data_IF_135763987370
#
_entry.id   IF_135763987370
#
_cell.length_a   1.000
_cell.length_b   1.000
_cell.length_c   1.000
_cell.angle_alpha   90.00
_cell.angle_beta   90.00
_cell.angle_gamma   90.00
#
_symmetry.space_group_name_H-M   'P 1'
#
loop_
_entity.id
_entity.type
_entity.pdbx_description
1 polymer ?
#
# COMPACT_ATOMS: atom_id res chain seq x y z
N UNK A 1 -32.38 -6.64 31.37
CA UNK A 1 -33.15 -5.42 30.43
C UNK A 1 -32.96 -4.24 31.80
N UNK A 2 -32.50 -3.48 31.30
CA UNK A 2 -32.68 -1.78 31.62
C UNK A 2 -33.91 -1.02 32.21
N UNK A 3 -34.16 -0.61 33.32
CA UNK A 3 -34.91 -0.32 33.65
C UNK A 3 -35.45 1.31 33.46
N UNK A 4 -34.17 1.88 33.68
CA UNK A 4 -34.28 3.44 33.32
C UNK A 4 -32.78 3.55 32.24
N UNK A 5 -33.54 5.20 31.33
CA UNK A 5 -32.65 5.74 31.13
C UNK A 5 -32.33 7.40 31.14
N UNK A 6 -31.36 7.58 31.35
CA UNK A 6 -30.91 8.94 32.10
C UNK A 6 -30.83 9.67 30.95
N UNK A 7 -30.78 11.39 30.93
CA UNK A 7 -30.61 12.08 29.91
C UNK A 7 -29.30 12.00 29.25
N UNK A 8 -28.09 11.80 30.27
CA UNK A 8 -26.99 11.04 29.97
C UNK A 8 -26.44 9.69 29.09
N UNK A 9 -27.20 8.88 29.06
CA UNK A 9 -27.50 7.97 28.43
C UNK A 9 -27.84 8.37 27.40
N UNK A 10 -29.32 8.61 26.87
CA UNK A 10 -29.15 9.33 25.53
C UNK A 10 -28.26 9.90 25.00
N UNK A 11 -27.58 10.99 25.40
CA UNK A 11 -26.35 11.48 25.13
C UNK A 11 -25.59 10.28 24.49
N UNK A 12 -25.12 9.36 25.09
CA UNK A 12 -23.83 8.52 24.89
C UNK A 12 -24.78 7.82 23.72
N UNK A 13 -25.59 7.21 23.52
CA UNK A 13 -26.19 6.62 22.06
C UNK A 13 -26.42 7.63 21.24
N UNK A 14 -25.96 8.81 21.09
CA UNK A 14 -26.65 9.85 20.28
C UNK A 14 -25.00 9.71 20.16
N UNK A 15 -23.57 10.04 20.57
CA UNK A 15 -22.73 9.90 20.52
C UNK A 15 -22.05 8.63 19.65
N UNK A 16 -22.48 7.03 20.41
CA UNK A 16 -22.51 6.02 19.06
C UNK A 16 -22.94 6.36 17.48
N UNK A 17 -24.06 6.82 17.67
CA UNK A 17 -24.61 6.84 16.21
C UNK A 17 -23.93 7.88 15.47
N UNK A 18 -23.38 9.10 16.01
CA UNK A 18 -22.74 9.97 15.25
C UNK A 18 -21.39 9.45 14.71
N UNK A 19 -20.34 7.97 15.55
CA UNK A 19 -19.40 7.52 15.70
C UNK A 19 -19.57 6.94 14.26
N UNK A 20 -20.34 5.95 14.12
CA UNK A 20 -20.29 5.22 12.99
C UNK A 20 -21.37 5.99 11.72
N UNK A 21 -22.14 6.61 11.50
CA UNK A 21 -23.03 7.63 10.73
C UNK A 21 -21.82 7.68 9.79
N UNK A 22 -20.77 8.16 9.65
CA UNK A 22 -19.94 8.33 8.26
C UNK A 22 -19.32 7.11 7.58
N UNK A 23 -19.65 6.15 8.60
CA UNK A 23 -19.52 4.51 7.40
C UNK A 23 -20.80 4.00 6.88
N UNK A 24 -22.00 4.74 6.72
CA UNK A 24 -22.64 4.29 6.87
C UNK A 24 -23.56 3.31 7.86
N UNK A 25 -22.88 3.58 8.91
CA UNK A 25 -22.92 2.46 10.10
C UNK A 25 -24.56 2.47 10.44
N UNK A 26 -25.07 1.00 10.92
CA UNK A 26 -26.42 1.62 11.77
C UNK A 26 -26.04 1.29 13.09
N UNK A 27 -27.46 1.64 13.91
CA UNK A 27 -27.12 0.95 15.25
C UNK A 27 -28.84 0.60 15.63
N UNK A 28 -28.12 -0.50 15.97
CA UNK A 28 -29.52 -1.53 16.47
C UNK A 28 -30.01 -1.16 18.23
N UNK A 29 -31.15 -0.80 18.48
CA UNK A 29 -31.48 -1.36 19.61
C UNK A 29 -32.00 -2.42 19.81
N UNK A 30 -31.95 -3.42 20.74
CA UNK A 30 -32.58 -5.04 20.80
C UNK A 30 -33.30 -5.38 21.90
N UNK A 31 -34.49 -5.63 22.75
CA UNK A 31 -34.81 -6.01 23.87
C UNK A 31 -35.13 -4.68 24.20
N UNK A 32 -35.69 -3.55 23.82
CA UNK A 32 -36.63 -1.85 24.75
C UNK A 32 -37.34 -2.46 25.12
N UNK A 33 -37.31 -2.19 26.36
CA UNK A 33 -38.70 -2.12 26.76
C UNK A 33 -39.93 -1.55 27.05
N UNK A 34 -40.93 -1.43 26.99
CA UNK A 34 -42.31 -0.11 26.68
C UNK A 34 -41.75 1.22 27.45
N UNK A 35 -41.47 0.70 28.95
CA UNK A 35 -41.02 2.05 29.40
C UNK A 35 -40.02 3.20 28.30
N UNK A 36 -38.89 2.49 27.97
CA UNK A 36 -37.92 2.89 27.51
C UNK A 36 -38.30 3.57 26.15
N UNK A 37 -39.15 2.41 25.48
CA UNK A 37 -39.56 2.87 24.13
C UNK A 37 -40.40 4.36 24.14
N UNK A 38 -41.28 4.76 25.08
CA UNK A 38 -41.64 5.97 25.51
C UNK A 38 -41.00 6.56 25.31
N UNK A 39 -39.71 6.80 26.32
CA UNK A 39 -38.82 7.81 26.66
C UNK A 39 -38.45 8.06 25.31
N UNK A 40 -37.97 7.28 24.97
CA UNK A 40 -37.21 7.11 23.03
C UNK A 40 -38.10 7.89 22.02
N UNK A 41 -39.30 7.91 22.29
CA UNK A 41 -40.70 8.69 21.96
C UNK A 41 -40.84 10.12 21.96
N UNK A 42 -40.86 10.17 23.31
CA UNK A 42 -40.98 11.65 24.01
C UNK A 42 -39.74 12.62 23.18
N UNK A 43 -38.70 12.10 23.21
CA UNK A 43 -37.41 12.50 23.11
C UNK A 43 -36.88 12.30 21.50
N UNK A 44 -38.04 12.30 20.70
CA UNK A 44 -37.99 12.60 19.30
C UNK A 44 -36.65 11.39 18.94
N UNK A 45 -36.56 10.65 19.65
CA UNK A 45 -34.98 9.57 19.46
C UNK A 45 -35.35 8.20 18.58
N UNK A 46 -36.66 7.92 18.77
CA UNK A 46 -37.15 6.67 17.83
C UNK A 46 -37.40 6.70 16.56
N UNK A 47 -36.87 7.54 15.81
CA UNK A 47 -36.57 8.02 14.16
C UNK A 47 -35.18 8.10 13.99
N UNK A 48 -34.51 8.33 14.99
CA UNK A 48 -32.64 7.96 14.65
C UNK A 48 -32.16 6.74 15.08
N UNK A 49 -32.45 5.62 15.45
CA UNK A 49 -32.42 4.20 16.32
C UNK A 49 -32.90 3.44 15.16
N UNK A 50 -32.63 2.24 14.80
CA UNK A 50 -33.61 1.34 14.51
C UNK A 50 -33.73 0.33 15.67
N UNK A 51 -35.06 -0.23 15.98
CA UNK A 51 -35.14 -0.84 16.95
C UNK A 51 -35.78 -2.17 16.67
N UNK A 52 -34.98 -3.74 17.42
CA UNK A 52 -35.64 -5.07 16.86
C UNK A 52 -36.01 -5.64 18.26
N UNK A 53 -36.84 -6.24 18.08
CA UNK A 53 -37.11 -7.12 19.15
C UNK A 53 -36.52 -8.04 20.25
N UNK A 54 -35.16 -8.19 19.32
CA UNK A 54 -34.09 -9.32 20.58
C UNK A 54 -33.19 -9.54 19.40
N UNK A 55 -31.86 -9.29 19.89
CA UNK A 55 -30.68 -9.57 19.48
C UNK A 55 -29.94 -10.45 18.29
N UNK A 56 -30.98 -11.89 18.38
CA UNK A 56 -31.30 -12.63 17.49
C UNK A 56 -31.48 -11.71 16.41
N UNK A 57 -32.44 -10.89 16.16
CA UNK A 57 -32.93 -10.04 14.97
C UNK A 57 -32.10 -9.60 14.36
N UNK A 58 -31.50 -8.79 15.12
CA UNK A 58 -30.29 -7.54 14.87
C UNK A 58 -29.28 -8.60 14.04
N UNK A 59 -28.95 -9.61 14.68
CA UNK A 59 -27.79 -10.61 14.40
C UNK A 59 -28.59 -11.09 12.75
N UNK A 60 -29.58 -11.24 13.00
CA UNK A 60 -29.98 -11.61 11.64
C UNK A 60 -29.90 -10.84 10.15
N UNK A 61 -30.39 -9.90 10.53
CA UNK A 61 -30.11 -9.06 9.94
C UNK A 61 -29.10 -8.02 9.37
N UNK A 62 -27.92 -8.37 10.63
CA UNK A 62 -26.54 -7.90 10.18
C UNK A 62 -26.32 -9.04 9.15
N UNK A 63 -26.48 -10.41 9.85
CA UNK A 63 -26.17 -11.50 9.09
C UNK A 63 -26.43 -11.38 7.46
N UNK A 64 -27.67 -11.05 6.88
CA UNK A 64 -28.51 -10.84 5.81
C UNK A 64 -27.57 -9.62 4.68
N UNK A 65 -27.87 -8.61 5.65
CA UNK A 65 -26.63 -7.02 5.12
C UNK A 65 -25.32 -7.58 4.62
N UNK A 66 -25.05 -8.63 5.20
CA UNK A 66 -23.31 -8.71 5.36
C UNK A 66 -23.23 -10.58 4.56
N UNK A 67 -24.90 -10.83 4.14
CA UNK A 67 -24.80 -12.41 3.24
C UNK A 67 -25.40 -11.67 1.70
N UNK A 68 -25.86 -10.78 1.40
CA UNK A 68 -26.35 -9.92 0.54
C UNK A 68 -25.24 -9.26 -0.06
N UNK A 69 -24.62 -9.41 0.46
CA UNK A 69 -22.83 -9.14 0.15
C UNK A 69 -21.91 -10.64 -0.30
N UNK A 70 -22.57 -11.43 -0.17
CA UNK A 70 -21.99 -12.77 -0.27
C UNK A 70 -22.45 -13.47 -1.69
N UNK A 71 -21.06 -13.79 -2.39
CA UNK A 71 -21.58 -14.90 -3.75
C UNK A 71 -21.66 -13.57 -4.74
N UNK A 72 -20.68 -12.25 -4.54
CA UNK A 72 -20.01 -12.25 -6.37
C UNK A 72 -19.75 -13.72 -6.70
N UNK A 73 -20.11 -14.54 -7.94
CA UNK A 73 -19.51 -15.80 -9.06
C UNK A 73 -17.64 -15.68 -8.99
N UNK A 74 -16.99 -13.92 -9.19
CA UNK A 74 -16.23 -13.66 -9.55
C UNK A 74 -14.94 -13.27 -8.05
N UNK A 75 -15.18 -13.92 -6.86
CA UNK A 75 -14.72 -13.61 -5.45
C UNK A 75 -14.55 -14.83 -5.47
N UNK A 76 -12.77 -14.83 -5.24
CA UNK A 76 -12.11 -16.25 -5.24
C UNK A 76 -11.87 -16.18 -3.08
N UNK A 77 -12.07 -16.55 -2.28
CA UNK A 77 -11.30 -17.15 -0.87
C UNK A 77 -10.44 -18.09 -0.35
N UNK A 78 -9.51 -17.38 -0.09
CA UNK A 78 -8.17 -18.19 0.31
C UNK A 78 -8.07 -18.26 2.00
N UNK A 79 -7.71 -19.34 2.30
CA UNK A 79 -7.29 -19.26 4.11
C UNK A 79 -5.56 -19.83 3.54
N UNK A 80 -5.00 -18.76 4.80
CA UNK A 80 -3.43 -18.45 4.44
C UNK A 80 -3.21 -18.84 6.31
N UNK A 81 -1.48 -18.86 6.54
CA UNK A 81 -1.16 -19.31 7.47
C UNK A 81 -1.47 -17.86 8.40
N UNK A 82 -1.94 -17.77 8.99
CA UNK A 82 -2.50 -16.28 10.23
C UNK A 82 -3.81 -15.73 9.62
N UNK A 83 -4.13 -16.36 8.62
CA UNK A 83 -5.25 -15.37 8.17
C UNK A 83 -6.09 -15.38 6.57
N UNK A 84 -7.05 -14.75 6.22
CA UNK A 84 -7.25 -15.08 4.75
C UNK A 84 -7.54 -13.92 4.00
N UNK A 85 -7.57 -14.12 2.63
CA UNK A 85 -7.22 -13.39 1.87
C UNK A 85 -8.54 -13.80 0.79
N UNK A 86 -9.57 -12.29 0.25
CA UNK A 86 -10.22 -12.43 -0.74
C UNK A 86 -9.53 -11.74 -1.91
N UNK A 87 -9.72 -12.87 -2.88
CA UNK A 87 -9.60 -11.73 -4.38
C UNK A 87 -10.65 -12.05 -4.95
N UNK A 88 -11.04 -10.51 -5.67
CA UNK A 88 -12.09 -10.41 -6.91
C UNK A 88 -11.86 -9.57 -8.07
N UNK A 89 -12.25 -9.87 -9.30
CA UNK A 89 -11.84 -9.71 -10.31
C UNK A 89 -13.01 -8.45 -10.75
N UNK A 90 -12.12 -7.21 -11.03
CA UNK A 90 -12.73 -5.99 -11.23
C UNK A 90 -12.83 -5.42 -12.46
N UNK A 91 -11.78 -5.56 -13.78
CA UNK A 91 -11.51 -5.70 -14.92
C UNK A 91 -10.03 -6.51 -15.59
N UNK A 92 -10.45 -6.80 -16.81
CA UNK A 92 -9.65 -7.47 -17.63
C UNK A 92 -8.36 -6.97 -18.94
N UNK A 93 -8.73 -5.17 -18.53
CA UNK A 93 -7.32 -4.73 -19.68
C UNK A 93 -5.87 -4.96 -18.93
N UNK A 94 -5.30 -4.94 -19.75
CA UNK A 94 -4.05 -5.07 -19.72
C UNK A 94 -3.66 -3.84 -18.78
N UNK A 95 -2.53 -4.44 -17.92
CA UNK A 95 -1.14 -3.17 -17.67
C UNK A 95 0.02 -3.33 -17.46
N UNK A 96 0.85 -2.44 -17.76
CA UNK A 96 2.12 -2.31 -18.62
C UNK A 96 3.11 -1.53 -17.14
N UNK A 97 4.22 -2.10 -16.99
CA UNK A 97 5.28 -1.34 -16.38
C UNK A 97 5.95 -0.41 -17.49
N UNK A 98 6.27 1.02 -16.84
CA UNK A 98 7.23 1.74 -17.50
C UNK A 98 8.24 2.21 -16.92
N UNK A 99 9.67 1.64 -17.38
CA UNK A 99 10.91 1.94 -16.53
C UNK A 99 11.65 3.06 -17.09
N UNK A 100 11.74 4.00 -15.93
CA UNK A 100 12.98 5.42 -16.66
C UNK A 100 14.00 5.27 -15.87
N UNK A 101 15.00 5.13 -16.37
CA UNK A 101 16.54 5.56 -15.87
C UNK A 101 16.41 3.85 -15.51
N UNK A 102 17.64 3.29 -14.76
CA UNK A 102 18.25 2.20 -14.58
C UNK A 102 18.63 1.56 -13.26
N UNK A 103 18.46 0.69 -12.24
CA UNK A 103 18.46 0.22 -11.34
C UNK A 103 19.70 -0.36 -11.20
N UNK A 104 20.57 -0.68 -12.29
CA UNK A 104 21.76 -1.23 -12.20
C UNK A 104 22.70 0.27 -12.10
N UNK A 105 22.33 1.10 -12.39
CA UNK A 105 23.12 2.29 -12.05
C UNK A 105 22.66 2.67 -10.52
N UNK A 106 22.02 2.79 -10.21
CA UNK A 106 21.46 2.83 -8.55
C UNK A 106 22.69 2.01 -7.62
N UNK A 107 22.14 0.72 -8.11
CA UNK A 107 23.35 0.06 -7.34
C UNK A 107 24.55 0.01 -7.55
N UNK A 108 25.45 0.39 -8.76
CA UNK A 108 26.82 0.82 -8.97
C UNK A 108 26.89 1.90 -8.20
N UNK A 109 26.44 2.79 -7.84
CA UNK A 109 26.29 4.34 -7.69
C UNK A 109 27.11 5.16 -8.86
N UNK A 110 26.29 4.85 -10.23
CA UNK A 110 26.97 5.53 -11.31
C UNK A 110 26.05 6.50 -12.27
N UNK A 111 25.18 6.63 -11.45
CA UNK A 111 24.06 8.13 -11.99
C UNK A 111 24.95 9.30 -12.01
N UNK A 112 25.07 9.65 -13.32
CA UNK A 112 25.73 10.97 -13.63
C UNK A 112 24.34 12.22 -14.14
N UNK A 113 25.03 13.29 -14.10
CA UNK A 113 23.56 14.53 -14.23
C UNK A 113 22.93 14.07 -15.92
N UNK A 114 23.63 13.41 -16.86
CA UNK A 114 23.02 13.34 -17.83
C UNK A 114 21.97 11.98 -18.13
N UNK A 115 22.45 11.13 -16.71
CA UNK A 115 21.30 10.07 -16.74
C UNK A 115 20.11 10.08 -15.40
N UNK A 116 19.89 11.58 -14.55
CA UNK A 116 19.15 11.85 -14.25
C UNK A 116 17.65 12.53 -15.07
N UNK A 117 16.47 11.58 -15.25
CA UNK A 117 15.87 11.67 -15.90
C UNK A 117 14.01 12.55 -15.20
N UNK A 118 13.69 13.41 -15.87
CA UNK A 118 12.30 13.97 -15.78
C UNK A 118 11.26 13.14 -15.52
N UNK A 119 10.41 13.33 -14.87
CA UNK A 119 9.24 12.80 -14.46
C UNK A 119 8.11 13.49 -14.41
N UNK A 120 6.73 13.37 -14.65
CA UNK A 120 5.72 14.55 -14.12
C UNK A 120 5.03 13.56 -13.33
N UNK A 121 4.37 14.59 -12.58
CA UNK A 121 3.15 14.07 -11.61
C UNK A 121 1.80 13.19 -12.91
N UNK A 122 1.59 13.99 -13.33
CA UNK A 122 0.57 13.31 -14.24
C UNK A 122 0.82 12.09 -15.32
N UNK A 123 2.52 11.62 -14.95
CA UNK A 123 3.12 10.53 -15.35
C UNK A 123 2.85 9.00 -14.27
N UNK A 124 3.04 9.23 -13.64
CA UNK A 124 3.26 8.77 -12.20
C UNK A 124 2.22 8.59 -11.57
N UNK A 125 0.97 8.30 -11.75
CA UNK A 125 -0.14 7.70 -10.80
C UNK A 125 0.23 6.54 -9.44
N UNK A 126 1.16 5.57 -9.65
CA UNK A 126 1.60 4.30 -8.97
C UNK A 126 2.86 4.44 -9.49
N UNK A 127 4.04 4.32 -8.83
CA UNK A 127 4.94 4.27 -9.05
C UNK A 127 5.99 3.91 -7.61
N UNK A 128 7.50 3.21 -7.66
CA UNK A 128 8.42 3.66 -6.83
C UNK A 128 9.85 3.84 -7.81
N UNK A 129 10.71 4.33 -6.63
CA UNK A 129 12.32 4.38 -7.37
C UNK A 129 12.92 4.96 -6.63
N UNK A 130 14.08 5.61 -7.44
CA UNK A 130 15.14 6.63 -6.47
C UNK A 130 14.87 7.94 -7.42
N UNK A 131 14.85 9.24 -6.13
CA UNK A 131 14.29 10.51 -6.79
C UNK A 131 14.25 11.24 -6.19
N UNK A 132 13.84 12.98 -6.55
CA UNK A 132 14.16 13.96 -5.75
C UNK A 132 13.42 15.17 -6.27
N UNK A 133 12.57 15.86 -5.60
CA UNK A 133 12.61 17.41 -6.23
C UNK A 133 13.51 18.55 -5.93
N UNK A 134 14.13 18.81 -7.15
CA UNK A 134 14.52 19.80 -6.96
C UNK A 134 14.27 21.31 -7.88
N UNK A 135 14.91 22.57 -8.47
CA UNK A 135 15.12 22.88 -9.31
C UNK A 135 15.56 22.56 -10.28
N UNK A 136 16.88 21.68 -10.40
CA UNK A 136 17.37 21.46 -11.13
C UNK A 136 18.14 19.99 -10.98
N UNK A 137 18.16 19.23 -12.30
CA UNK A 137 19.27 17.92 -12.69
C UNK A 137 20.23 17.77 -11.76
N UNK A 138 21.17 19.15 -11.48
CA UNK A 138 22.67 19.07 -10.68
C UNK A 138 22.19 19.20 -8.88
N UNK A 139 20.82 19.33 -8.56
CA UNK A 139 20.52 19.62 -7.40
C UNK A 139 19.73 18.83 -6.87
N UNK A 140 19.06 18.15 -7.83
CA UNK A 140 18.21 16.76 -7.58
C UNK A 140 19.24 15.43 -7.09
N UNK A 141 20.14 15.32 -8.08
CA UNK A 141 21.60 14.67 -7.77
C UNK A 141 21.91 13.95 -6.57
N UNK A 142 22.23 15.39 -5.38
CA UNK A 142 23.02 15.16 -4.30
C UNK A 142 21.42 15.03 -3.23
N UNK A 143 20.34 15.41 -3.51
CA UNK A 143 19.06 14.67 -2.98
C UNK A 143 18.07 13.69 -3.30
N UNK A 144 18.77 12.12 -4.45
CA UNK A 144 18.26 11.54 -4.98
C UNK A 144 18.16 10.94 -3.83
N UNK A 145 16.68 9.62 -3.89
CA UNK A 145 16.46 9.12 -2.29
C UNK A 145 15.46 8.62 -2.44
N UNK A 146 14.58 7.02 -1.42
CA UNK A 146 13.92 6.40 -2.12
C UNK A 146 12.33 7.39 -2.21
N UNK A 147 11.56 6.85 -3.27
CA UNK A 147 10.58 7.40 -3.70
C UNK A 147 9.48 6.51 -4.28
N UNK A 148 8.36 7.32 -3.64
CA UNK A 148 7.06 6.76 -4.01
C UNK A 148 6.22 7.52 -4.55
N UNK A 149 5.39 7.01 -6.00
CA UNK A 149 4.32 8.07 -6.08
C UNK A 149 2.68 7.09 -5.95
N UNK A 150 1.48 7.86 -5.76
CA UNK A 150 0.43 7.38 -5.28
C UNK A 150 -0.17 8.94 -5.38
N UNK A 151 -1.05 8.13 -6.63
CA UNK A 151 -2.32 8.61 -6.90
C UNK A 151 -2.17 10.53 -7.22
N UNK A 152 -0.68 10.86 -7.82
CA UNK A 152 -0.31 11.38 -8.56
C UNK A 152 0.22 12.31 -7.20
N UNK A 153 0.23 11.92 -6.12
CA UNK A 153 1.27 12.55 -5.35
C UNK A 153 2.59 12.14 -5.11
N UNK A 154 3.47 12.69 -4.70
CA UNK A 154 5.37 11.74 -4.16
C UNK A 154 5.22 12.05 -2.91
N UNK A 155 5.99 10.89 -2.02
CA UNK A 155 6.61 10.94 -1.19
C UNK A 155 8.07 10.26 -1.03
N UNK A 156 8.98 10.74 -0.97
CA UNK A 156 10.43 10.53 -1.25
C UNK A 156 11.48 11.07 0.55
N UNK A 157 12.50 10.16 0.43
CA UNK A 157 13.41 9.97 1.72
C UNK A 157 14.58 10.73 1.37
N UNK A 158 14.69 11.68 1.22
CA UNK A 158 16.49 12.54 0.94
C UNK A 158 17.26 11.96 1.40
N UNK A 159 18.57 11.44 0.64
CA UNK A 159 20.09 11.57 1.11
C UNK A 159 20.42 12.19 1.92
N UNK A 160 19.76 13.54 2.36
CA UNK A 160 20.60 15.10 3.25
C UNK A 160 20.78 14.71 4.36
N UNK A 161 20.80 13.37 4.93
CA UNK A 161 21.21 13.10 6.49
C UNK A 161 19.88 13.45 7.39
N UNK A 162 19.23 14.22 7.08
CA UNK A 162 17.88 14.57 8.21
C UNK A 162 16.90 13.24 8.10
N UNK A 163 17.06 12.15 7.52
CA UNK A 163 16.18 11.05 7.78
C UNK A 163 14.48 11.18 8.09
N UNK A 164 14.41 12.21 7.10
CA UNK A 164 12.96 12.57 7.78
C UNK A 164 11.99 12.72 6.02
N UNK A 165 11.21 12.18 6.04
CA UNK A 165 10.64 11.70 4.55
C UNK A 165 10.00 13.23 3.95
N UNK A 166 10.31 13.98 2.91
CA UNK A 166 9.01 14.89 2.16
C UNK A 166 8.35 14.67 1.48
N UNK A 167 7.60 15.19 1.46
CA UNK A 167 6.12 14.80 0.29
C UNK A 167 5.42 16.07 -0.69
N UNK A 168 4.59 15.80 -0.99
CA UNK A 168 3.99 17.20 -2.43
C UNK A 168 2.67 16.43 -2.68
N UNK A 169 1.53 16.90 -2.29
CA UNK A 169 0.42 16.71 -2.86
C UNK A 169 0.03 17.56 -3.55
N UNK A 170 0.39 17.50 -5.35
CA UNK A 170 -0.46 18.57 -6.02
C UNK A 170 -1.95 18.92 -6.10
N UNK A 171 -2.71 20.07 -5.64
CA UNK A 171 -3.91 20.31 -6.50
C UNK A 171 -3.83 20.59 -7.90
N UNK A 172 -3.07 21.27 -8.17
CA UNK A 172 -2.85 21.42 -9.84
C UNK A 172 -1.27 21.17 -10.32
N UNK A 173 -1.19 20.22 -11.64
CA UNK A 173 -0.45 20.06 -12.03
C UNK A 173 -0.05 21.23 -13.13
N UNK A 174 0.92 22.21 -12.73
CA UNK A 174 1.68 23.20 -13.74
C UNK A 174 2.59 22.85 -14.64
N UNK A 175 3.07 21.88 -14.71
CA UNK A 175 4.23 21.47 -15.05
C UNK A 175 5.84 22.28 -14.73
N UNK A 176 5.58 23.06 -13.42
CA UNK A 176 6.91 23.81 -13.26
C UNK A 176 7.58 23.32 -12.09
N UNK A 177 6.82 22.41 -11.17
CA UNK A 177 7.43 21.25 -10.04
C UNK A 177 7.81 19.94 -10.81
N UNK A 178 8.97 19.80 -10.66
CA UNK A 178 9.34 18.44 -11.19
C UNK A 178 10.05 17.27 -10.39
N UNK A 179 9.92 16.11 -10.80
CA UNK A 179 10.65 14.74 -10.09
C UNK A 179 11.44 14.46 -11.15
N UNK A 180 12.87 14.57 -10.14
CA UNK A 180 14.33 13.84 -11.24
C UNK A 180 14.31 12.54 -10.25
N UNK A 181 14.76 11.73 -11.64
CA UNK A 181 14.45 10.68 -11.13
C UNK A 181 16.19 9.78 -11.17
N UNK A 182 16.41 8.96 -10.79
CA UNK A 182 17.81 8.19 -11.23
C UNK A 182 17.17 6.82 -11.37
N UNK A 183 16.03 6.27 -11.13
CA UNK A 183 15.52 4.97 -11.71
C UNK A 183 13.93 5.34 -10.76
N UNK A 184 12.79 4.76 -11.69
CA UNK A 184 11.62 4.67 -11.15
C UNK A 184 10.93 3.50 -12.52
N UNK A 185 9.92 2.93 -11.74
CA UNK A 185 8.77 1.76 -11.72
C UNK A 185 7.86 2.56 -12.04
N UNK A 186 7.12 2.67 -12.88
CA UNK A 186 5.39 3.03 -12.67
C UNK A 186 4.49 2.30 -13.53
N UNK A 187 3.13 2.08 -12.80
CA UNK A 187 2.50 1.63 -13.28
C UNK A 187 1.68 2.17 -14.82
N UNK A 188 1.23 1.36 -15.48
CA UNK A 188 0.02 2.17 -16.21
C UNK A 188 -1.09 1.16 -17.22
N UNK A 189 -2.19 1.67 -17.03
CA UNK A 189 -3.23 0.83 -16.83
C UNK A 189 -4.25 0.71 -15.87
N UNK A 190 -5.04 -0.17 -15.67
CA UNK A 190 -6.03 -0.27 -14.38
C UNK A 190 -5.19 -1.42 -13.70
N UNK A 191 -5.72 -1.58 -12.13
CA UNK A 191 -5.56 -2.71 -11.58
C UNK A 191 -6.80 -3.52 -11.87
N UNK A 192 -6.58 -4.99 -12.09
CA UNK A 192 -7.28 -5.99 -12.85
C UNK A 192 -8.31 -6.90 -11.69
N UNK A 193 -7.72 -6.97 -10.19
CA UNK A 193 -8.16 -7.55 -9.24
C UNK A 193 -8.08 -6.81 -7.79
N UNK A 194 -9.31 -6.54 -6.98
CA UNK A 194 -9.24 -6.04 -5.93
C UNK A 194 -8.59 -7.27 -4.37
N UNK A 195 -8.27 -7.19 -3.92
CA UNK A 195 -7.96 -7.94 -2.64
C UNK A 195 -8.33 -7.30 -0.99
N UNK A 196 -8.85 -8.14 -0.52
CA UNK A 196 -9.10 -7.57 1.15
C UNK A 196 -8.14 -9.00 1.70
N UNK A 197 -7.54 -8.77 2.64
CA UNK A 197 -6.73 -9.17 3.79
C UNK A 197 -7.08 -9.37 5.12
N UNK A 198 -7.21 -9.69 6.03
CA UNK A 198 -7.31 -10.25 6.98
C UNK A 198 -6.80 -11.06 8.03
N UNK A 199 -5.94 -10.35 8.74
CA UNK A 199 -5.04 -11.40 9.62
C UNK A 199 -6.24 -11.47 10.72
N UNK A 200 -5.95 -13.02 11.68
CA UNK A 200 -6.40 -13.50 12.67
C UNK A 200 -5.15 -13.66 14.00
N UNK A 201 -4.20 -12.88 13.74
CA UNK A 201 -2.92 -12.32 14.85
C UNK A 201 -3.21 -11.22 14.99
N UNK A 202 -2.43 -11.18 15.98
CA UNK A 202 -1.97 -9.16 16.40
C UNK A 202 -0.30 -9.08 15.63
N UNK A 203 0.17 -10.30 14.96
CA UNK A 203 1.44 -10.38 14.60
C UNK A 203 1.36 -9.59 12.96
N UNK A 204 -0.15 -10.06 12.50
CA UNK A 204 -0.03 -9.78 10.60
C UNK A 204 0.76 -10.69 9.87
N UNK A 205 0.54 -10.98 8.68
CA UNK A 205 0.47 -11.62 7.82
C UNK A 205 1.83 -11.19 7.11
N UNK A 206 2.86 -11.71 6.93
CA UNK A 206 4.33 -11.42 5.88
C UNK A 206 3.57 -10.81 4.34
N UNK A 207 4.21 -9.75 4.21
CA UNK A 207 4.27 -9.56 2.53
C UNK A 207 4.74 -10.25 1.72
N UNK A 208 5.59 -11.14 2.14
CA UNK A 208 6.14 -12.27 1.27
C UNK A 208 5.11 -13.64 1.30
N UNK A 209 4.38 -13.71 2.42
CA UNK A 209 3.39 -14.20 2.34
C UNK A 209 1.80 -13.93 1.20
N UNK A 210 2.00 -12.63 1.30
CA UNK A 210 0.62 -12.16 0.40
C UNK A 210 1.11 -12.14 -1.27
N UNK A 211 2.63 -11.37 -1.64
CA UNK A 211 3.06 -11.85 -2.50
C UNK A 211 2.71 -13.34 -3.20
N UNK A 212 3.31 -14.28 -2.50
CA UNK A 212 3.23 -15.83 -3.07
C UNK A 212 1.72 -16.61 -2.82
N UNK A 213 0.72 -15.83 -2.01
CA UNK A 213 -0.52 -16.32 -2.20
C UNK A 213 -1.41 -16.02 -3.16
N UNK A 214 -0.74 -14.17 -3.80
CA UNK A 214 -1.51 -13.69 -5.10
C UNK A 214 -0.44 -14.69 -6.36
N UNK A 215 0.47 -14.75 -6.36
CA UNK A 215 1.09 -15.62 -7.35
C UNK A 215 0.43 -17.08 -7.85
N UNK A 216 0.34 -17.52 -6.53
CA UNK A 216 -0.42 -18.92 -6.75
C UNK A 216 -1.69 -18.86 -7.00
N UNK A 217 -2.45 -17.52 -6.97
CA UNK A 217 -3.99 -16.72 -7.47
C UNK A 217 -3.55 -17.06 -8.44
N UNK A 218 -2.58 -16.36 -9.50
CA UNK A 218 -2.51 -15.87 -10.68
C UNK A 218 -2.05 -17.08 -11.52
N UNK A 219 -1.37 -17.66 -11.54
CA UNK A 219 -1.52 -19.24 -11.98
C UNK A 219 -2.44 -20.27 -12.19
N UNK A 220 -3.05 -20.24 -11.82
CA UNK A 220 -4.45 -20.50 -11.00
C UNK A 220 -5.87 -20.23 -11.95
N UNK A 221 -5.89 -18.76 -11.73
CA UNK A 221 -6.95 -18.24 -12.11
C UNK A 221 -7.00 -17.41 -13.74
N UNK A 222 -5.65 -17.28 -13.55
CA UNK A 222 -4.88 -16.12 -15.25
C UNK A 222 -4.41 -17.05 -16.65
N UNK A 223 -4.80 -17.19 -17.52
CA UNK A 223 -4.14 -17.80 -18.70
C UNK A 223 -3.45 -16.83 -18.95
N UNK A 224 -3.19 -15.21 -18.46
CA UNK A 224 -2.51 -14.45 -19.11
C UNK A 224 -1.55 -13.99 -18.38
N UNK A 225 -1.12 -14.49 -17.00
CA UNK A 225 0.09 -14.17 -15.97
C UNK A 225 0.98 -14.56 -16.92
N UNK A 226 2.34 -13.70 -16.81
CA UNK A 226 3.14 -13.48 -17.33
C UNK A 226 4.40 -13.67 -16.22
N UNK A 227 4.23 -13.73 -15.04
CA UNK A 227 4.97 -14.04 -13.77
C UNK A 227 5.45 -12.72 -12.90
N UNK A 228 4.90 -11.38 -13.60
CA UNK A 228 4.91 -10.39 -13.02
C UNK A 228 3.69 -9.34 -12.14
N UNK A 229 3.85 -9.12 -11.34
CA UNK A 229 2.54 -8.26 -10.77
C UNK A 229 2.67 -6.93 -10.60
N UNK A 230 1.86 -5.78 -10.43
CA UNK A 230 2.22 -4.41 -9.42
C UNK A 230 1.16 -4.62 -8.53
N UNK A 231 1.22 -4.23 -7.24
CA UNK A 231 -0.15 -4.39 -6.33
C UNK A 231 0.10 -2.42 -5.72
N UNK A 232 -1.01 -2.23 -5.02
CA UNK A 232 -1.00 -0.92 -4.05
C UNK A 232 -1.92 -1.73 -2.84
N UNK A 233 -1.46 -1.46 -1.78
CA UNK A 233 -1.98 -1.63 -0.75
C UNK A 233 -2.55 -0.54 0.60
N UNK A 234 -3.53 -0.57 1.26
CA UNK A 234 -3.79 0.36 2.03
C UNK A 234 -4.70 -0.33 2.99
N UNK A 235 -3.67 -0.21 4.60
CA UNK A 235 -4.67 -0.53 5.47
C UNK A 235 -3.58 -0.73 6.72
N UNK A 236 -3.95 -1.85 7.94
CA UNK A 236 -3.22 -1.63 9.17
C UNK A 236 -1.94 -2.12 9.14
N UNK A 237 -0.66 -1.33 9.36
CA UNK A 237 0.94 -2.19 9.70
C UNK A 237 0.67 -3.39 11.03
N UNK A 238 1.01 -4.31 10.73
CA UNK A 238 1.51 -4.81 11.81
C UNK A 238 2.98 -5.51 12.38
N UNK A 239 3.83 -3.99 11.97
CA UNK A 239 5.14 -4.49 11.94
C UNK A 239 5.94 -4.16 10.87
N UNK A 240 6.18 -3.08 10.16
CA UNK A 240 7.19 -3.01 9.33
C UNK A 240 9.15 -3.06 9.55
N UNK A 241 9.21 -4.37 8.54
CA UNK A 241 10.89 -4.03 8.62
C UNK A 241 11.34 -3.19 7.56
N UNK A 242 12.06 -2.35 7.58
CA UNK A 242 12.51 -1.39 6.27
C UNK A 242 14.09 -1.36 6.06
N UNK A 243 14.05 -0.78 5.24
CA UNK A 243 15.63 -0.24 4.66
C UNK A 243 15.68 1.12 3.67
N UNK A 244 16.71 2.07 3.80
CA UNK A 244 16.93 3.11 3.33
C UNK A 244 18.29 3.47 2.69
N UNK A 245 17.99 3.85 1.56
CA UNK A 245 19.65 4.56 0.91
C UNK A 245 20.09 5.25 1.92
N UNK A 246 21.45 5.66 2.22
CA UNK A 246 21.58 6.70 3.03
C UNK A 246 22.68 7.65 2.61
N UNK A 247 22.98 7.15 1.14
CA UNK A 247 24.08 8.27 -0.14
C UNK A 247 23.33 8.18 -1.24
N UNK A 248 23.73 9.28 -1.74
CA UNK A 248 22.81 9.84 -3.12
C UNK A 248 23.55 8.81 -4.06
N UNK A 249 23.29 8.10 -5.06
CA UNK A 249 24.23 6.67 -5.93
C UNK A 249 24.42 7.35 -7.06
N UNK A 250 25.41 8.40 -6.81
CA UNK A 250 25.95 9.12 -7.84
C UNK A 250 27.56 8.41 -8.18
N UNK A 251 27.95 8.49 -9.02
CA UNK A 251 29.43 8.48 -9.68
C UNK A 251 30.61 8.79 -8.74
N UNK A 252 30.44 9.77 -8.39
CA UNK A 252 31.40 10.55 -7.57
C UNK A 252 31.53 9.83 -6.03
N UNK A 253 30.45 9.06 -5.58
CA UNK A 253 30.72 8.37 -4.14
C UNK A 253 30.50 6.45 -4.64
N UNK A 254 30.64 6.19 -5.49
CA UNK A 254 30.49 4.85 -6.21
C UNK A 254 31.78 4.34 -4.89
N UNK A 255 31.33 3.07 -4.64
CA UNK A 255 32.13 2.07 -3.66
C UNK A 255 33.60 1.62 -4.37
N UNK A 256 34.68 2.16 -3.44
CA UNK A 256 36.04 1.98 -4.07
C UNK A 256 36.47 0.73 -4.97
N UNK A 257 35.74 -0.34 -4.37
CA UNK A 257 35.98 -1.85 -4.63
C UNK A 257 35.35 -2.06 -6.28
N UNK A 258 34.30 -0.86 -6.81
CA UNK A 258 33.70 -1.21 -7.81
C UNK A 258 32.72 -1.88 -7.80
N UNK A 259 32.17 -3.04 -6.76
CA UNK A 259 31.06 -3.93 -6.93
C UNK A 259 29.50 -2.92 -6.26
N UNK A 260 28.57 -3.59 -6.31
CA UNK A 260 27.12 -2.74 -5.82
C UNK A 260 27.30 -2.64 -4.15
N UNK A 261 26.72 -1.42 -4.18
CA UNK A 261 26.37 -0.30 -3.20
C UNK A 261 25.23 -2.06 -2.16
N UNK A 262 24.67 -3.60 -2.48
CA UNK A 262 23.96 -4.04 -1.62
C UNK A 262 25.53 -5.36 -1.97
N UNK A 263 26.86 -4.90 -1.93
CA UNK A 263 27.97 -6.02 -1.76
C UNK A 263 27.71 -5.86 -0.10
N UNK A 264 28.30 -7.16 0.53
CA UNK A 264 28.83 -7.33 1.76
C UNK A 264 29.95 -6.42 2.51
N UNK A 265 30.44 -5.74 1.55
CA UNK A 265 31.75 -5.33 1.99
C UNK A 265 30.94 -3.73 1.48
N UNK A 266 30.06 -3.13 1.55
CA UNK A 266 29.45 -1.68 1.43
C UNK A 266 28.66 -1.74 1.63
N UNK A 267 27.24 -2.89 1.73
CA UNK A 267 26.01 -2.61 2.31
C UNK A 267 25.65 -1.99 3.92
N UNK A 268 26.61 -1.99 4.78
CA UNK A 268 26.78 -1.31 6.15
C UNK A 268 26.65 0.32 5.96
N UNK A 269 27.63 0.36 5.15
CA UNK A 269 27.67 2.30 4.74
C UNK A 269 26.46 2.37 3.49
N UNK A 270 26.05 2.04 3.03
CA UNK A 270 25.10 2.63 1.87
C UNK A 270 23.76 2.52 2.40
N UNK A 271 23.40 1.48 3.20
CA UNK A 271 22.20 0.66 3.42
C UNK A 271 21.92 0.82 5.05
N UNK A 272 21.05 1.82 5.45
CA UNK A 272 20.00 1.18 6.61
C UNK A 272 19.08 0.37 6.52
N UNK A 273 19.13 -0.55 8.00
CA UNK A 273 18.52 -1.53 8.07
C UNK A 273 17.54 -1.71 9.38
N UNK A 274 16.19 -1.56 9.55
CA UNK A 274 15.79 -1.61 10.44
C UNK A 274 15.97 -3.28 11.41
N UNK A 275 16.30 -2.98 12.25
CA UNK A 275 16.93 -4.47 13.81
C UNK A 275 15.20 -4.76 14.23
N UNK A 276 14.43 -3.59 14.02
CA UNK A 276 13.25 -4.42 14.69
C UNK A 276 11.82 -4.14 13.82
N UNK A 277 10.63 -4.63 14.54
CA UNK A 277 9.32 -4.22 13.75
C UNK A 277 8.78 -2.73 14.21
N UNK A 278 8.79 -1.63 13.19
CA UNK A 278 8.24 -0.43 13.62
C UNK A 278 6.86 -0.15 13.19
N UNK A 279 6.27 0.67 13.80
CA UNK A 279 4.63 1.15 12.96
C UNK A 279 3.87 0.15 13.16
N UNK A 280 4.11 -0.47 14.06
CA UNK A 280 3.11 -1.85 14.45
C UNK A 280 1.57 -1.29 14.95
N UNK A 281 0.39 -1.49 13.99
CA UNK A 281 -1.13 -0.83 14.36
C UNK A 281 -0.99 0.66 14.07
N UNK A 282 -0.39 1.04 13.00
CA UNK A 282 -0.38 2.13 12.43
C UNK A 282 -0.83 2.13 11.16
N UNK A 283 -1.62 3.39 9.98
CA UNK A 283 -1.44 2.64 8.35
C UNK A 283 -0.65 2.94 7.72
N UNK A 284 -0.80 2.32 6.89
CA UNK A 284 0.46 2.31 5.56
C UNK A 284 -0.70 2.18 4.78
N UNK A 285 0.15 3.18 3.19
CA UNK A 285 -0.40 2.45 2.00
C UNK A 285 1.00 2.09 1.22
N UNK A 286 1.15 0.99 0.93
CA UNK A 286 2.21 0.78 0.14
C UNK A 286 2.63 0.26 -1.58
N UNK A 287 3.05 0.65 -2.33
CA UNK A 287 3.00 0.20 -4.13
C UNK A 287 3.99 -0.70 -4.56
N UNK A 288 3.93 -2.16 -4.89
CA UNK A 288 5.16 -2.67 -4.77
C UNK A 288 4.85 -3.22 -6.01
N UNK A 289 6.44 -3.77 -6.44
CA UNK A 289 6.14 -4.91 -7.96
C UNK A 289 6.99 -6.29 -7.31
N UNK A 290 5.98 -6.78 -7.92
CA UNK A 290 6.77 -8.52 -7.56
C UNK A 290 6.96 -9.45 -8.73
N UNK A 291 8.16 -9.97 -8.82
CA UNK A 291 8.46 -11.19 -9.94
C UNK A 291 8.41 -12.85 -9.46
N UNK A 292 7.76 -13.40 -10.06
CA UNK A 292 7.75 -15.07 -9.56
C UNK A 292 8.60 -15.59 -10.19
N UNK A 293 9.37 -15.58 -9.71
CA UNK A 293 10.95 -16.55 -10.41
C UNK A 293 10.81 -17.66 -9.92
N UNK A 294 9.36 -18.33 -10.21
CA UNK A 294 9.27 -19.86 -10.52
C UNK A 294 8.41 -20.25 -11.60
N UNK A 295 8.16 -18.54 -12.49
CA UNK A 295 7.42 -18.79 -13.80
C UNK A 295 8.23 -18.74 -14.62
N UNK A 296 7.99 -18.76 -16.04
CA UNK A 296 8.58 -18.43 -17.47
C UNK A 296 8.22 -17.35 -17.44
N UNK A 297 9.42 -16.40 -17.33
CA UNK A 297 9.80 -15.00 -17.80
C UNK A 297 10.11 -15.09 -19.21
N UNK A 298 10.46 -15.95 -19.96
CA UNK A 298 10.86 -15.89 -21.03
C UNK A 298 10.27 -14.69 -22.26
N UNK A 299 9.46 -14.32 -21.38
CA UNK A 299 8.65 -13.20 -22.55
C UNK A 299 9.10 -12.02 -22.50
N UNK A 300 9.98 -11.86 -21.25
CA UNK A 300 10.37 -10.45 -21.05
C UNK A 300 12.10 -10.70 -21.42
N UNK A 301 12.65 -9.57 -21.96
CA UNK A 301 14.22 -9.63 -22.04
C UNK A 301 15.07 -9.78 -20.99
N UNK A 302 16.17 -9.99 -20.60
CA UNK A 302 16.81 -10.62 -19.58
C UNK A 302 17.27 -8.83 -18.57
N UNK A 303 17.49 -7.98 -19.43
CA UNK A 303 18.16 -6.27 -19.44
C UNK A 303 16.62 -6.08 -18.77
N UNK A 304 15.45 -5.95 -19.08
CA UNK A 304 14.11 -5.76 -17.82
C UNK A 304 14.02 -6.03 -17.00
N UNK A 305 14.43 -7.67 -17.00
CA UNK A 305 14.18 -7.88 -15.56
C UNK A 305 15.08 -7.30 -14.55
N UNK A 306 15.70 -7.60 -14.98
CA UNK A 306 17.60 -6.77 -14.28
C UNK A 306 17.54 -5.59 -13.95
N UNK A 307 16.70 -4.52 -14.67
CA UNK A 307 16.20 -3.55 -14.38
C UNK A 307 14.91 -3.42 -13.16
N UNK A 308 14.26 -4.49 -12.83
CA UNK A 308 13.34 -4.42 -11.68
C UNK A 308 13.55 -4.92 -10.61
N UNK A 309 14.44 -6.05 -10.74
CA UNK A 309 15.02 -7.16 -9.37
C UNK A 309 16.45 -6.57 -9.21
N UNK A 310 16.20 -6.37 -7.67
CA UNK A 310 17.58 -7.22 -7.23
C UNK A 310 17.44 -7.69 -5.71
N UNK A 311 18.46 -8.55 -5.67
CA UNK A 311 18.28 -8.86 -3.68
C UNK A 311 18.41 -8.44 -2.93
N UNK A 312 17.58 -7.88 -2.21
CA UNK A 312 18.33 -7.42 -0.65
C UNK A 312 18.79 -8.01 -0.05
N UNK A 313 19.92 -7.83 0.41
CA UNK A 313 20.67 -8.80 1.50
C UNK A 313 19.97 -9.02 2.85
N UNK A 314 18.98 -8.37 3.15
CA UNK A 314 18.20 -8.17 4.70
C UNK A 314 16.89 -8.75 4.44
N UNK A 315 16.43 -9.04 2.65
CA UNK A 315 15.48 -10.00 3.33
C UNK A 315 15.74 -11.16 3.69
N UNK A 316 14.87 -11.85 4.34
CA UNK A 316 14.05 -12.94 4.82
C UNK A 316 13.32 -14.31 4.31
N UNK A 317 12.86 -13.60 3.21
CA UNK A 317 11.70 -14.07 2.37
C UNK A 317 11.93 -15.00 1.64
N UNK A 318 10.99 -15.65 0.79
CA UNK A 318 11.49 -16.93 0.03
C UNK A 318 12.07 -16.84 -1.19
N UNK A 319 13.17 -17.20 -1.38
CA UNK A 319 14.43 -17.37 -2.54
C UNK A 319 13.38 -17.33 -3.62
N UNK A 320 11.80 -17.65 -3.92
CA UNK A 320 10.96 -18.25 -5.17
C UNK A 320 10.43 -16.93 -5.31
N UNK A 321 10.86 -15.40 -5.09
CA UNK A 321 10.37 -14.27 -5.53
C UNK A 321 11.43 -13.33 -5.22
N UNK A 322 11.40 -12.39 -6.42
CA UNK A 322 11.78 -10.75 -6.09
C UNK A 322 10.61 -9.75 -5.80
N UNK A 323 10.64 -8.98 -4.66
CA UNK A 323 9.87 -8.10 -3.92
C UNK A 323 10.45 -6.63 -3.53
N UNK A 324 9.98 -5.46 -4.07
CA UNK A 324 10.81 -4.51 -4.15
C UNK A 324 9.02 -3.42 -3.85
N UNK A 325 9.19 -3.01 -2.95
CA UNK A 325 8.05 -2.66 -2.01
C UNK A 325 8.25 -0.97 -1.46
N UNK A 326 7.55 0.14 -1.84
CA UNK A 326 7.74 1.36 -0.46
C UNK A 326 6.64 1.46 0.06
N UNK A 327 6.41 2.13 1.07
CA UNK A 327 5.34 2.05 2.14
C UNK A 327 5.29 3.70 2.31
N UNK A 328 4.62 4.08 2.87
CA UNK A 328 3.98 5.25 3.55
C UNK A 328 3.03 5.08 4.40
N UNK A 329 3.84 5.53 5.66
CA UNK A 329 3.13 4.97 7.11
C UNK A 329 2.50 6.66 7.65
N UNK A 330 1.38 6.41 8.10
CA UNK A 330 0.28 7.13 8.74
C UNK A 330 -0.11 6.59 9.96
N UNK A 331 -0.30 7.79 11.00
CA UNK A 331 -0.72 7.72 12.01
C UNK A 331 -2.25 6.91 12.29
N UNK A 332 -2.32 5.95 12.85
CA UNK A 332 -3.63 4.94 12.79
C UNK A 332 -4.62 6.02 12.34
N UNK A 333 -5.25 5.56 11.43
CA UNK A 333 -6.00 5.81 10.55
C UNK A 333 -6.91 4.98 10.31
N UNK A 334 -8.93 5.55 10.20
CA UNK A 334 -9.46 4.74 10.15
C UNK A 334 -10.16 4.47 8.72
N UNK A 335 -10.00 3.64 7.83
CA UNK A 335 -10.14 3.98 6.19
C UNK A 335 -11.03 4.34 6.05
N UNK A 336 -11.59 5.03 4.79
CA UNK A 336 -12.82 5.91 4.52
C UNK A 336 -13.72 4.46 3.71
N UNK A 337 -15.29 4.51 3.60
CA UNK A 337 -16.04 3.63 3.00
C UNK A 337 -15.55 3.70 1.64
N UNK A 338 -14.85 4.70 0.92
CA UNK A 338 -14.94 4.94 -0.49
C UNK A 338 -15.30 3.27 -1.12
N UNK A 339 -15.49 3.24 -2.29
CA UNK A 339 -15.57 1.85 -3.12
C UNK A 339 -13.87 1.52 -3.62
N UNK A 340 -13.51 2.46 -4.19
CA UNK A 340 -12.21 2.23 -5.25
C UNK A 340 -10.65 2.54 -4.28
N UNK A 341 -9.79 1.92 -4.74
CA UNK A 341 -8.37 1.91 -3.76
C UNK A 341 -8.28 3.07 -4.29
N UNK A 342 -8.05 3.94 -5.37
CA UNK A 342 -7.81 4.72 -5.39
C UNK A 342 -7.94 6.21 -4.71
N UNK A 343 -9.71 6.27 -4.95
CA UNK A 343 -10.17 6.75 -3.98
C UNK A 343 -9.59 6.76 -2.42
N UNK A 344 -9.94 5.63 -1.66
CA UNK A 344 -9.25 5.24 -0.19
C UNK A 344 -7.94 6.12 -0.35
N UNK A 345 -6.90 5.89 -1.00
CA UNK A 345 -5.14 6.16 -1.31
C UNK A 345 -5.48 7.59 -0.92
N UNK A 346 -6.02 8.49 -2.61
CA UNK A 346 -5.83 9.76 -1.78
C UNK A 346 -6.87 10.56 -0.72
N UNK A 347 -8.04 10.06 -0.12
CA UNK A 347 -8.51 10.29 1.02
C UNK A 347 -7.41 10.18 2.36
N UNK A 348 -6.49 8.98 2.13
CA UNK A 348 -5.85 8.86 2.98
C UNK A 348 -4.61 10.24 3.04
N UNK A 349 -3.99 10.07 2.17
CA UNK A 349 -2.87 11.39 1.47
C UNK A 349 -3.47 12.47 1.50
N UNK A 350 -4.35 12.88 1.62
CA UNK A 350 -5.31 14.38 2.00
C UNK A 350 -5.45 14.50 3.40
N UNK A 351 -5.82 13.46 4.32
CA UNK A 351 -6.30 13.63 5.59
C UNK A 351 -5.39 12.83 6.25
N UNK A 352 -4.64 12.41 6.34
CA UNK A 352 -3.72 11.20 7.67
C UNK A 352 -2.48 12.06 7.82
N UNK A 353 -2.42 12.46 9.27
CA UNK A 353 -1.33 12.15 9.64
C UNK A 353 0.29 11.37 9.34
N UNK A 354 0.78 12.26 8.28
CA UNK A 354 2.19 11.57 7.84
C UNK A 354 3.54 11.53 8.91
N UNK A 355 4.08 10.02 8.92
CA UNK A 355 4.89 9.54 9.95
C UNK A 355 5.93 9.55 9.93
N UNK A 356 6.08 8.24 8.20
CA UNK A 356 7.33 8.00 7.69
C UNK A 356 7.29 7.29 6.40
N UNK A 357 8.31 7.43 5.71
CA UNK A 357 7.96 6.86 3.87
C UNK A 357 9.66 5.51 4.40
N UNK A 358 9.44 4.34 3.85
CA UNK A 358 10.14 3.52 3.82
C UNK A 358 10.53 2.34 2.37
N UNK A 359 11.17 1.70 2.37
CA UNK A 359 11.79 0.74 1.33
C UNK A 359 11.10 -0.28 2.41
N UNK A 360 10.12 -1.05 1.94
CA UNK A 360 9.62 -2.49 3.25
C UNK A 360 10.30 -3.64 2.30
N UNK A 361 10.55 -4.75 3.75
CA UNK A 361 11.61 -5.64 3.46
C UNK A 361 10.26 -6.42 3.46
N UNK A 362 10.40 -7.84 2.85
CA UNK A 362 9.55 -9.07 2.75
C UNK A 362 9.01 -9.48 3.90
N UNK A 363 9.52 -9.43 4.96
CA UNK A 363 8.85 -9.62 5.91
C UNK A 363 8.37 -8.94 6.94
N UNK A 364 8.02 -7.70 6.62
CA UNK A 364 7.14 -6.62 7.12
C UNK A 364 5.78 -7.09 7.07
N UNK A 365 4.87 -6.66 8.20
CA UNK A 365 3.17 -7.33 8.45
C UNK A 365 2.28 -6.62 8.27
N UNK A 366 1.84 -7.00 7.51
CA UNK A 366 0.30 -6.81 7.49
C UNK A 366 -0.53 -7.44 8.34
N UNK A 367 -2.37 -6.51 8.89
CA UNK A 367 -3.12 -6.60 9.58
C UNK A 367 -4.51 -6.62 8.12
N UNK A 368 -5.06 -5.96 8.44
CA UNK A 368 -6.49 -5.77 7.54
C UNK A 368 -5.83 -4.76 6.47
N UNK A 369 -5.96 -5.18 5.47
CA UNK A 369 -5.55 -4.44 4.06
C UNK A 369 -6.56 -5.14 2.80
N UNK A 370 -6.80 -3.27 2.24
CA UNK A 370 -7.37 -3.47 0.87
C UNK A 370 -6.76 -3.21 0.01
N UNK A 371 -6.39 -4.24 -0.90
CA UNK A 371 -5.43 -3.95 -2.00
C UNK A 371 -6.31 -4.24 -3.52
N UNK A 372 -5.03 -3.59 -4.46
CA UNK A 372 -5.24 -3.98 -5.34
C UNK A 372 -4.62 -4.35 -6.70
N UNK A 373 -4.74 -4.99 -7.47
CA UNK A 373 -3.51 -6.37 -8.20
C UNK A 373 -3.67 -5.80 -9.86
N UNK A 374 -2.68 -5.60 -10.69
CA UNK A 374 -2.13 -5.45 -11.33
C UNK A 374 -0.98 -6.01 -12.34
N UNK A 375 -1.49 -7.42 -13.69
CA UNK A 375 -0.92 -8.29 -14.21
C UNK A 375 0.10 -7.37 -15.18
N UNK A 376 1.40 -7.57 -15.15
CA UNK A 376 1.88 -6.44 -16.06
C UNK A 376 2.39 -7.97 -17.40
N UNK A 377 1.30 -7.20 -18.43
CA UNK A 377 1.25 -7.86 -19.92
C UNK A 377 3.04 -7.32 -20.85
N UNK A 378 3.50 -5.99 -20.33
CA UNK A 378 4.65 -5.30 -21.06
C UNK A 378 5.11 -4.49 -19.82
N UNK A 379 6.62 -4.95 -20.51
CA UNK A 379 7.48 -3.69 -19.90
C UNK A 379 8.13 -3.17 -20.83
N UNK A 380 7.93 -1.31 -20.45
CA UNK A 380 8.32 -0.86 -21.51
C UNK A 380 9.74 0.16 -20.81
N UNK A 381 10.76 0.38 -21.29
CA UNK A 381 12.01 1.49 -20.79
C UNK A 381 12.12 2.65 -21.86
N UNK A 382 12.27 3.93 -20.78
CA UNK A 382 12.81 4.73 -21.48
C UNK A 382 14.17 5.36 -20.66
N UNK A 383 14.91 4.75 -21.59
CA UNK A 383 16.72 5.27 -21.05
C UNK A 383 16.96 6.64 -20.88
#
# INVERSE_FOLDING_TARGET
MFPYLSSAGLRVMVMARKQVAPRDGKVFLSNVSPFIMNVLQMAGMHKIFQTEPDARTVLSIIHDVCAEKQHDPDTVQYTIDGGSIEIQTVCTEKATLHLTGSLSRVLYAQISPDKVRLVRFSDCEYSIGLGAMAESPEMARELLGEMITLQGSIVWLPTDGNKTPDFFIPITDTGEVRIYTGFNAALKGHFQETLTLTSDTPDGISLSQVYKRIFDHAREMRPDYSGIIAIALIGESGGIRSSGITHPPVRERAPMNGSSIMDPGNVNEWIEVSDSFEYAGESIIAFGIGIDLTHDLSEFQPEQLSALSYIHPANRGLSDMSLHTHGVVFKKFLLSPEPDIGSKIRHLMNNGEFLDMRHLLDDSRLRTIHGAIAYISEIKTDE
#
